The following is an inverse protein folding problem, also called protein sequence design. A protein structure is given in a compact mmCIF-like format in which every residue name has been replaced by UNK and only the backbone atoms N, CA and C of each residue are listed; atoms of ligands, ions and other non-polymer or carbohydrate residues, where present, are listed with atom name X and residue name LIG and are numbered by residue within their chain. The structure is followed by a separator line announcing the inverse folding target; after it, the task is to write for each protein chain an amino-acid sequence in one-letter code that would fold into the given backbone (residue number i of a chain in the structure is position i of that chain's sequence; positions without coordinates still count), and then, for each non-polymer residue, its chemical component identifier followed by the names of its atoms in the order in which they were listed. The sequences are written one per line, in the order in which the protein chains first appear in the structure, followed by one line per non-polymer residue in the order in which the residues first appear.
data_IF_939183392755
#
_entry.id   IF_939183392755
#
_cell.length_a   1.000
_cell.length_b   1.000
_cell.length_c   1.000
_cell.angle_alpha   90.00
_cell.angle_beta   90.00
_cell.angle_gamma   90.00
#
_symmetry.space_group_name_H-M   'P 1'
#
loop_
_entity.id
_entity.type
_entity.pdbx_description
1 polymer ?
#
# COMPACT_ATOMS: atom_id res chain seq x y z
N UNK A 1 -34.00 -2.56 -2.12
CA UNK A 1 -32.08 -2.15 -2.34
C UNK A 1 -31.31 -2.81 -1.37
N UNK A 2 -30.87 -3.77 -2.04
CA UNK A 2 -29.74 -4.93 -1.42
C UNK A 2 -28.67 -4.11 -1.51
N UNK A 3 -28.17 -4.25 0.24
CA UNK A 3 -27.57 -4.64 1.12
C UNK A 3 -25.78 -5.09 -0.10
N UNK A 4 -24.78 -3.85 0.29
CA UNK A 4 -23.65 -4.50 -0.40
C UNK A 4 -23.16 -5.72 0.84
N UNK A 5 -22.99 -6.54 -0.02
CA UNK A 5 -22.41 -7.70 0.73
C UNK A 5 -21.17 -7.14 1.56
N UNK A 6 -21.13 -7.36 2.70
CA UNK A 6 -19.29 -7.00 3.71
C UNK A 6 -18.33 -7.63 3.10
N UNK A 7 -17.29 -6.68 3.21
CA UNK A 7 -16.09 -7.01 2.39
C UNK A 7 -15.57 -8.08 2.57
N UNK A 8 -15.77 -8.99 3.74
CA UNK A 8 -15.68 -10.60 3.92
C UNK A 8 -15.44 -10.99 2.86
N UNK A 9 -16.19 -10.91 1.73
CA UNK A 9 -16.99 -12.19 0.81
C UNK A 9 -16.57 -11.41 -0.66
N UNK A 10 -15.65 -10.57 -0.80
CA UNK A 10 -14.90 -10.49 -2.33
C UNK A 10 -14.34 -11.15 -2.36
N UNK A 11 -14.20 -11.80 -3.49
CA UNK A 11 -13.41 -12.75 -4.28
C UNK A 11 -12.24 -12.05 -4.41
N UNK A 12 -11.63 -12.96 -3.72
CA UNK A 12 -9.92 -12.68 -3.52
C UNK A 12 -9.25 -13.30 -4.79
N UNK A 13 -8.66 -12.00 -5.14
CA UNK A 13 -8.02 -12.82 -6.19
C UNK A 13 -6.57 -13.33 -6.17
N UNK A 14 -6.40 -14.40 -6.94
CA UNK A 14 -5.08 -15.34 -6.65
C UNK A 14 -4.29 -14.19 -7.87
N UNK A 15 -2.74 -14.79 -7.41
CA UNK A 15 -1.96 -14.09 -8.07
C UNK A 15 -1.28 -13.84 -9.16
N UNK A 16 -2.15 -14.69 -10.29
CA UNK A 16 -2.08 -13.88 -11.96
C UNK A 16 -3.15 -13.05 -12.14
N UNK A 17 -4.16 -12.70 -11.46
CA UNK A 17 -5.25 -12.08 -11.50
C UNK A 17 -4.73 -10.56 -10.99
N UNK A 18 -4.22 -10.79 -9.69
CA UNK A 18 -3.50 -9.28 -9.13
C UNK A 18 -2.37 -9.25 -10.01
N UNK A 19 -1.68 -9.64 -10.51
CA UNK A 19 -0.41 -9.35 -11.70
C UNK A 19 -1.16 -9.00 -12.73
N UNK A 20 -2.26 -9.34 -13.10
CA UNK A 20 -3.26 -8.37 -14.21
C UNK A 20 -3.55 -7.19 -13.66
N UNK A 21 -4.33 -6.98 -13.14
CA UNK A 21 -4.69 -5.99 -12.39
C UNK A 21 -3.40 -5.04 -12.68
N UNK A 22 -2.31 -5.15 -11.91
CA UNK A 22 -1.15 -4.31 -12.08
C UNK A 22 -0.99 -3.79 -13.52
N UNK A 23 -0.89 -4.64 -14.15
CA UNK A 23 -0.61 -4.64 -15.55
C UNK A 23 -1.29 -3.28 -16.10
N UNK A 24 -2.39 -3.51 -16.05
CA UNK A 24 -3.65 -2.89 -16.80
C UNK A 24 -3.77 -1.47 -16.65
N UNK A 25 -3.29 -1.11 -15.32
CA UNK A 25 -3.35 0.01 -14.37
C UNK A 25 -2.81 0.81 -13.82
N UNK A 26 -1.42 0.52 -15.16
CA UNK A 26 0.00 1.03 -14.49
C UNK A 26 0.72 0.79 -13.25
N UNK A 27 0.24 -0.26 -12.23
CA UNK A 27 0.76 -0.39 -11.21
C UNK A 27 2.10 -1.86 -11.24
N UNK A 28 3.01 -1.11 -10.34
CA UNK A 28 3.76 -2.26 -10.12
C UNK A 28 4.31 -2.59 -8.67
N UNK A 29 5.34 -3.73 -8.83
CA UNK A 29 6.05 -4.64 -7.66
C UNK A 29 4.77 -5.20 -6.81
N UNK A 30 3.81 -5.67 -7.58
CA UNK A 30 2.94 -6.65 -6.92
C UNK A 30 3.96 -7.98 -5.90
N UNK A 31 3.30 -8.21 -5.27
CA UNK A 31 3.52 -8.91 -4.23
C UNK A 31 2.62 -9.68 -3.33
N UNK A 32 2.64 -11.10 -2.92
CA UNK A 32 1.47 -11.62 -1.84
C UNK A 32 2.23 -11.90 -0.36
N UNK A 33 1.63 -12.15 0.48
CA UNK A 33 2.35 -12.04 1.70
C UNK A 33 1.77 -13.15 2.22
N UNK A 34 2.40 -13.55 3.58
CA UNK A 34 1.55 -15.27 4.31
C UNK A 34 0.73 -14.85 4.89
N UNK A 35 0.17 -13.89 5.40
CA UNK A 35 -0.96 -13.39 5.68
C UNK A 35 -2.16 -13.41 4.71
N UNK A 36 -1.95 -13.89 3.68
CA UNK A 36 -2.73 -13.73 2.72
C UNK A 36 -3.57 -12.37 2.09
N UNK A 37 -2.40 -11.42 2.59
CA UNK A 37 -2.61 -10.56 1.43
C UNK A 37 -1.81 -10.22 0.52
N UNK A 38 -2.15 -9.28 -0.32
CA UNK A 38 -1.58 -8.59 -1.50
C UNK A 38 -1.37 -7.35 -1.57
N UNK A 39 -0.18 -6.42 -2.51
CA UNK A 39 -0.09 -5.26 -2.50
C UNK A 39 0.88 -4.71 -4.16
N UNK A 40 0.62 -3.84 -4.32
CA UNK A 40 1.39 -3.47 -5.16
C UNK A 40 1.25 -1.53 -5.19
N UNK A 41 2.53 -1.03 -6.16
CA UNK A 41 2.78 0.30 -6.00
C UNK A 41 2.24 0.74 -7.33
N UNK A 42 0.83 2.02 -6.86
CA UNK A 42 0.22 2.86 -7.91
C UNK A 42 1.20 3.94 -7.98
N UNK A 43 1.50 4.71 -9.36
CA UNK A 43 1.67 6.17 -9.18
C UNK A 43 0.54 6.93 -9.35
N UNK A 44 0.69 8.40 -8.61
CA UNK A 44 -0.56 8.91 -8.50
C UNK A 44 -0.12 10.81 -8.94
N UNK A 45 -0.85 11.45 -8.79
CA UNK A 45 -0.70 12.75 -9.99
C UNK A 45 0.78 13.53 -9.02
N UNK A 46 1.27 13.42 -7.76
CA UNK A 46 2.14 13.88 -6.66
C UNK A 46 2.43 12.81 -5.92
N UNK A 47 2.11 11.63 -5.95
CA UNK A 47 2.93 10.92 -4.63
C UNK A 47 2.87 9.63 -5.39
N UNK A 48 3.30 8.45 -4.89
CA UNK A 48 3.28 6.84 -5.31
C UNK A 48 2.27 6.35 -3.93
N UNK A 49 1.71 5.44 -4.06
CA UNK A 49 1.49 4.74 -3.17
C UNK A 49 1.71 2.99 -2.88
N UNK A 50 1.22 2.52 -2.20
CA UNK A 50 1.20 0.95 -1.65
C UNK A 50 -0.34 0.76 -1.52
N UNK A 51 -0.99 -0.27 -2.50
CA UNK A 51 -2.11 -0.55 -2.77
C UNK A 51 -2.29 -1.93 -2.08
N UNK A 52 -3.22 -1.77 -0.87
CA UNK A 52 -3.23 -3.45 -0.24
C UNK A 52 -4.53 -3.45 -0.89
N UNK A 53 -4.92 -5.32 -0.68
CA UNK A 53 -5.87 -6.36 -0.82
C UNK A 53 -6.40 -5.50 -1.59
N UNK A 54 -5.94 -6.09 -3.01
CA UNK A 54 -6.38 -5.55 -4.20
C UNK A 54 -7.62 -6.64 -4.60
N UNK A 55 -8.72 -5.70 -5.42
CA UNK A 55 -9.77 -6.51 -6.01
C UNK A 55 -10.76 -5.98 -7.08
N UNK A 56 -11.41 -6.78 -8.28
CA UNK A 56 -11.30 -6.32 -9.50
C UNK A 56 -11.65 -5.23 -9.64
N UNK A 57 -12.24 -4.59 -8.92
CA UNK A 57 -12.72 -3.06 -8.55
C UNK A 57 -11.67 -1.44 -7.99
N UNK A 58 -10.90 -2.34 -7.56
CA UNK A 58 -9.83 -1.41 -7.00
C UNK A 58 -8.75 -1.79 -5.48
N UNK A 59 -8.89 -1.49 -4.63
CA UNK A 59 -7.96 -1.89 -2.89
C UNK A 59 -8.52 -1.27 -2.13
N UNK A 60 -8.53 -2.32 -1.13
CA UNK A 60 -9.14 -2.52 0.61
C UNK A 60 -8.32 -1.13 1.32
N UNK A 61 -7.06 -0.90 1.44
CA UNK A 61 -6.66 0.12 2.07
C UNK A 61 -5.02 0.52 1.04
N UNK A 62 -4.42 2.07 1.40
CA UNK A 62 -3.64 2.58 0.74
C UNK A 62 -2.60 3.59 1.50
N UNK A 63 -1.41 3.93 1.52
CA UNK A 63 -0.44 4.28 2.06
C UNK A 63 0.52 5.55 1.03
N UNK A 64 0.24 6.66 1.44
CA UNK A 64 1.13 7.19 0.23
C UNK A 64 2.57 7.82 0.52
N UNK A 65 3.60 7.84 -0.39
CA UNK A 65 4.58 8.62 -0.15
C UNK A 65 4.86 9.81 -1.02
N UNK A 66 6.21 10.22 -0.88
CA UNK A 66 6.69 11.22 -1.74
C UNK A 66 7.36 10.51 -3.33
N UNK A 67 8.00 10.00 -3.07
CA UNK A 67 9.08 8.99 -4.13
C UNK A 67 8.46 7.68 -4.12
N UNK A 68 8.82 6.69 -5.46
CA UNK A 68 8.63 5.89 -5.63
C UNK A 68 9.58 4.35 -4.89
N UNK A 69 10.46 5.54 -4.84
CA UNK A 69 11.90 4.40 -3.55
C UNK A 69 11.65 4.27 -2.71
N UNK A 70 10.90 5.84 -1.74
CA UNK A 70 10.49 5.52 -0.57
C UNK A 70 9.03 3.98 -0.55
N UNK A 71 7.88 4.33 -1.54
CA UNK A 71 7.06 2.80 -1.36
C UNK A 71 8.10 1.85 -1.71
N UNK A 72 8.62 1.64 -2.63
CA UNK A 72 9.66 0.20 -2.73
C UNK A 72 10.02 -0.10 -1.86
N UNK A 73 11.25 0.88 -0.80
CA UNK A 73 11.65 0.65 0.39
C UNK A 73 10.60 -0.17 1.73
N UNK A 74 9.57 0.35 1.59
CA UNK A 74 8.37 0.18 2.84
C UNK A 74 7.85 -0.89 1.97
N UNK A 75 7.36 -1.46 0.82
CA UNK A 75 6.87 -2.15 0.50
C UNK A 75 7.78 -3.58 0.47
N UNK A 76 9.17 -3.51 0.35
CA UNK A 76 10.16 -4.15 0.62
C UNK A 76 10.10 -4.98 2.18
N UNK A 77 10.06 -3.97 2.88
CA UNK A 77 10.07 -4.16 4.37
C UNK A 77 9.25 -4.61 5.10
N UNK A 78 7.61 -5.04 4.27
CA UNK A 78 6.40 -4.85 4.94
C UNK A 78 6.19 -6.03 5.34
N UNK A 79 5.57 -6.40 6.26
CA UNK A 79 5.30 -8.17 6.42
C UNK A 79 3.86 -8.44 5.67
N UNK A 80 3.07 -7.84 5.35
CA UNK A 80 1.63 -7.73 4.91
C UNK A 80 0.88 -7.09 6.41
N UNK A 81 1.27 -7.52 7.47
CA UNK A 81 0.82 -6.37 8.90
C UNK A 81 0.41 -5.29 9.54
N UNK A 82 -0.99 -4.95 10.04
CA UNK A 82 -0.73 -3.40 10.02
C UNK A 82 -0.37 -2.72 8.91
N UNK A 83 0.22 -1.86 9.39
CA UNK A 83 0.60 -0.27 8.40
C UNK A 83 1.93 -0.39 8.17
N UNK A 84 2.62 -0.61 6.86
CA UNK A 84 4.24 -0.19 6.09
C UNK A 84 4.44 0.64 6.83
N UNK A 85 5.93 1.14 7.40
CA UNK A 85 6.18 2.27 7.51
C UNK A 85 6.48 3.52 6.43
N UNK A 86 6.64 4.73 7.07
CA UNK A 86 7.18 5.83 6.57
C UNK A 86 5.99 6.66 5.62
N UNK A 87 4.85 6.27 5.63
CA UNK A 87 3.85 6.98 4.54
C UNK A 87 3.34 8.13 5.42
N UNK A 88 3.59 9.15 4.08
CA UNK A 88 2.67 10.57 4.98
C UNK A 88 1.69 10.90 5.01
N UNK A 89 0.67 10.42 4.58
CA UNK A 89 -1.08 10.25 4.85
C UNK A 89 -1.91 9.09 4.50
N UNK A 90 -2.42 8.55 5.75
CA UNK A 90 -3.54 7.80 5.01
C UNK A 90 -5.15 8.82 4.67
N UNK A 91 -5.65 8.12 3.47
CA UNK A 91 -6.56 8.87 2.90
C UNK A 91 -7.67 8.55 3.50
N UNK A 92 -8.24 7.25 4.25
CA UNK A 92 -9.44 7.51 4.62
C UNK A 92 -9.55 7.58 6.10
N UNK A 93 -8.67 7.97 7.34
CA UNK A 93 -8.55 8.56 8.27
C UNK A 93 -8.50 9.62 8.15
N UNK A 94 -7.45 9.89 7.31
CA UNK A 94 -6.32 11.31 7.33
C UNK A 94 -5.35 11.55 8.28
N UNK A 95 -5.10 10.39 8.95
CA UNK A 95 -3.95 10.56 9.71
C UNK A 95 -2.48 10.80 9.07
N UNK A 96 -1.38 11.00 10.06
CA UNK A 96 -0.09 11.39 8.96
C UNK A 96 0.85 10.21 9.61
N UNK A 97 1.70 9.47 9.45
CA UNK A 97 2.37 8.21 9.76
C UNK A 97 3.43 9.10 10.48
N UNK A 98 3.99 8.37 11.40
CA UNK A 98 5.12 8.63 12.20
C UNK A 98 6.25 9.33 10.96
N UNK A 99 7.13 10.12 11.14
CA UNK A 99 8.29 11.41 10.75
C UNK A 99 9.22 10.03 11.78
N UNK A 100 9.61 9.10 11.09
CA UNK A 100 11.10 8.52 11.72
C UNK A 100 11.78 10.00 12.08
N UNK A 101 11.48 10.34 13.55
CA UNK A 101 12.93 11.43 14.19
C UNK A 101 14.06 11.38 13.76
N UNK A 102 14.95 10.62 13.08
CA UNK A 102 16.11 11.21 13.22
C UNK A 102 16.61 12.87 12.62
N UNK A 103 16.05 13.29 14.02
CA UNK A 103 16.73 14.20 14.46
C UNK A 103 18.09 14.35 14.69
N UNK A 104 18.72 15.20 14.18
CA UNK A 104 20.44 15.21 14.23
C UNK A 104 20.91 14.81 15.17
N UNK A 105 21.19 13.92 16.36
CA UNK A 105 22.34 13.74 17.25
C UNK A 105 23.69 13.53 16.71
N UNK A 106 24.20 14.34 15.80
CA UNK A 106 25.67 14.02 16.10
C UNK A 106 26.82 15.68 15.40
N UNK A 107 26.08 16.70 16.53
CA UNK A 107 27.39 17.63 16.59
C UNK A 107 27.59 18.00 17.78
N UNK A 108 27.97 16.94 18.75
CA UNK A 108 29.01 16.97 19.67
C UNK A 108 30.51 17.15 18.96
N UNK A 109 31.15 18.36 18.64
CA UNK A 109 32.29 18.83 19.24
C UNK A 109 32.31 19.98 18.83
#
# INVERSE_FOLDING_TARGET
MSALPKLAERDRINCERGARICAVNNYSDYRTFENERDACIAPFLFTYAILADLDEWGYGDRWCYHTYADARRALDAWDGEYEPAGWLRHPASGRRGKKDSNDFEEIRL
#
